data_IF_741503551621
#
_entry.id   IF_741503551621
#
_cell.length_a   1.000
_cell.length_b   1.000
_cell.length_c   1.000
_cell.angle_alpha   90.00
_cell.angle_beta   90.00
_cell.angle_gamma   90.00
#
_symmetry.space_group_name_H-M   'P 1'
#
loop_
_entity.id
_entity.type
_entity.pdbx_description
1 polymer ?
#
# COMPACT_ATOMS: atom_id res chain seq x y z
N UNK A 1 -9.04 25.80 -15.17
CA UNK A 1 -8.41 25.71 -14.29
C UNK A 1 -9.14 24.88 -12.96
N UNK A 2 -8.95 23.52 -12.73
CA UNK A 2 -10.02 22.82 -12.39
C UNK A 2 -10.20 23.07 -10.81
N UNK A 3 -11.12 23.61 -10.17
CA UNK A 3 -11.34 24.07 -8.95
C UNK A 3 -11.59 23.00 -7.82
N UNK A 4 -10.00 22.66 -7.82
CA UNK A 4 -9.53 20.93 -6.68
C UNK A 4 -9.50 21.57 -5.32
N UNK A 5 -10.28 21.12 -4.48
CA UNK A 5 -10.06 21.74 -3.21
C UNK A 5 -9.22 21.41 -2.49
N UNK A 6 -8.57 22.08 -1.67
CA UNK A 6 -7.48 21.88 -1.08
C UNK A 6 -7.29 20.09 0.19
N UNK A 7 -6.54 19.63 0.17
CA UNK A 7 -6.42 18.63 0.53
C UNK A 7 -6.23 18.82 2.08
N UNK A 8 -6.47 18.04 3.07
CA UNK A 8 -6.22 18.28 4.56
C UNK A 8 -4.69 17.85 4.68
N UNK A 9 -3.93 17.82 4.35
CA UNK A 9 -2.44 17.10 4.02
C UNK A 9 -1.21 18.14 3.75
N UNK A 10 -0.51 18.54 4.61
CA UNK A 10 0.38 20.09 3.99
C UNK A 10 1.76 19.08 3.16
N UNK A 11 1.93 18.19 4.10
CA UNK A 11 3.24 17.25 3.62
C UNK A 11 3.01 15.56 3.36
N UNK A 12 2.59 14.94 2.53
CA UNK A 12 2.31 13.96 2.28
C UNK A 12 3.78 12.52 1.65
N UNK A 13 3.63 11.80 2.26
CA UNK A 13 4.97 10.85 2.09
C UNK A 13 4.50 9.51 1.41
N UNK A 14 5.04 9.22 0.06
CA UNK A 14 4.44 8.10 -0.64
C UNK A 14 5.53 6.90 -0.70
N UNK A 15 5.71 5.87 -0.20
CA UNK A 15 6.75 4.89 -0.71
C UNK A 15 6.50 3.91 -1.69
N UNK A 16 6.52 3.63 -2.17
CA UNK A 16 6.47 3.01 -3.39
C UNK A 16 6.18 3.61 -4.63
N UNK A 17 6.96 4.78 -4.77
CA UNK A 17 6.15 5.90 -5.92
C UNK A 17 7.00 5.37 -7.44
N UNK A 18 7.41 4.65 -7.56
CA UNK A 18 8.01 3.94 -9.00
C UNK A 18 6.63 3.67 -10.05
N UNK A 19 6.37 3.41 -9.39
CA UNK A 19 4.98 2.68 -10.85
C UNK A 19 3.68 2.68 -10.13
N UNK A 20 2.81 2.36 -10.90
CA UNK A 20 1.30 1.77 -10.42
C UNK A 20 0.15 2.15 -9.12
N UNK A 21 -0.40 2.34 -8.13
CA UNK A 21 -0.92 2.92 -6.99
C UNK A 21 -0.21 4.03 -6.46
N UNK A 22 1.00 3.66 -6.22
CA UNK A 22 1.63 4.76 -5.43
C UNK A 22 2.42 6.29 -6.43
N UNK A 23 2.34 5.97 -7.62
CA UNK A 23 2.35 6.78 -8.75
C UNK A 23 1.48 7.84 -9.20
N UNK A 24 0.50 6.48 -9.40
CA UNK A 24 -1.08 7.83 -9.53
C UNK A 24 -1.34 8.40 -8.51
N UNK A 25 -1.42 7.91 -7.39
CA UNK A 25 -2.12 9.01 -6.05
C UNK A 25 -1.10 9.85 -5.78
N UNK A 26 0.37 9.57 -6.36
CA UNK A 26 1.63 11.33 -6.22
C UNK A 26 1.06 12.43 -7.21
N UNK A 27 0.64 11.57 -8.46
CA UNK A 27 -0.25 12.56 -9.25
C UNK A 27 -1.31 13.21 -8.94
N UNK A 28 -2.13 12.74 -8.20
CA UNK A 28 -3.48 12.89 -7.50
C UNK A 28 -3.27 14.14 -6.62
N UNK A 29 -2.32 14.29 -5.92
CA UNK A 29 -2.07 14.92 -4.60
C UNK A 29 -0.63 16.27 -5.40
N UNK A 30 -0.27 15.60 -6.74
CA UNK A 30 0.41 17.02 -7.36
C UNK A 30 -0.02 18.48 -7.37
N UNK A 31 0.20 19.83 -7.10
CA UNK A 31 -0.03 20.71 -7.13
C UNK A 31 -1.11 21.00 -5.64
N UNK A 32 -2.21 19.72 -4.67
CA UNK A 32 -3.16 20.13 -4.09
C UNK A 32 -2.67 19.67 -2.30
N UNK A 33 -1.33 19.76 -2.10
CA UNK A 33 -0.49 19.51 -1.20
C UNK A 33 1.02 20.55 -1.26
N UNK A 34 1.41 20.87 -0.14
CA UNK A 34 2.52 21.72 -0.31
C UNK A 34 3.39 20.66 -0.98
N UNK A 35 3.84 19.45 -0.62
CA UNK A 35 4.90 18.91 -0.52
C UNK A 35 4.28 17.17 -0.59
N UNK A 36 4.99 16.96 -1.63
CA UNK A 36 4.65 15.17 -1.84
C UNK A 36 6.26 14.94 -2.33
N UNK A 37 6.41 14.24 -1.00
CA UNK A 37 7.84 13.33 -0.84
C UNK A 37 6.85 11.97 -1.51
N UNK A 38 7.96 11.50 -2.66
CA UNK A 38 8.07 10.05 -3.13
C UNK A 38 9.35 9.35 -3.07
N UNK A 39 9.35 7.98 -2.79
CA UNK A 39 10.28 7.31 -2.24
C UNK A 39 10.19 5.89 -2.91
N UNK A 40 11.36 5.51 -3.80
CA UNK A 40 11.31 4.14 -4.36
C UNK A 40 12.62 3.95 -4.75
N UNK A 41 13.33 2.68 -4.89
CA UNK A 41 14.70 2.50 -5.44
C UNK A 41 15.01 3.27 -6.80
N UNK A 42 14.32 3.22 -7.49
CA UNK A 42 14.50 3.78 -8.88
C UNK A 42 14.56 4.73 -8.75
N UNK A 43 16.18 5.80 -8.84
CA UNK A 43 16.35 6.83 -8.78
C UNK A 43 15.23 7.69 -10.19
N UNK A 44 16.19 7.06 -11.29
CA UNK A 44 15.24 7.33 -12.28
C UNK A 44 13.64 7.49 -12.86
N UNK A 45 12.85 6.20 -12.01
CA UNK A 45 11.91 6.12 -12.17
C UNK A 45 10.83 8.02 -11.18
N UNK A 46 11.54 7.96 -10.22
CA UNK A 46 11.45 8.98 -9.39
C UNK A 46 11.64 10.51 -10.03
N UNK A 47 12.65 10.70 -10.67
CA UNK A 47 13.15 11.87 -11.97
C UNK A 47 12.26 12.18 -12.40
N UNK A 48 12.13 11.27 -13.18
CA UNK A 48 10.68 11.33 -14.42
C UNK A 48 9.38 11.50 -13.63
N UNK A 49 8.63 11.04 -12.95
CA UNK A 49 7.83 11.87 -12.02
C UNK A 49 8.02 13.16 -11.50
N UNK A 50 9.11 12.85 -10.83
CA UNK A 50 9.62 14.73 -10.61
C UNK A 50 9.21 16.21 -11.45
N UNK A 51 10.02 15.22 -12.45
CA UNK A 51 9.89 16.49 -14.09
C UNK A 51 9.16 17.17 -14.19
N UNK A 52 7.95 16.65 -14.55
CA UNK A 52 6.53 17.24 -14.76
C UNK A 52 5.84 18.15 -13.48
N UNK A 53 6.50 18.06 -12.53
CA UNK A 53 5.56 18.38 -11.13
C UNK A 53 6.60 19.76 -10.39
N UNK A 54 5.68 20.57 -9.66
CA UNK A 54 6.09 21.34 -8.91
C UNK A 54 6.03 20.99 -7.26
N UNK A 55 5.00 20.30 -6.63
CA UNK A 55 5.53 19.70 -5.23
C UNK A 55 5.94 18.75 -5.08
N UNK A 56 6.05 17.23 -6.12
CA UNK A 56 6.66 16.30 -5.95
C UNK A 56 8.50 16.73 -5.36
N UNK A 57 8.97 15.80 -4.87
CA UNK A 57 10.24 15.66 -4.03
C UNK A 57 10.59 14.48 -4.54
N UNK A 58 11.56 14.11 -4.92
CA UNK A 58 12.21 12.64 -5.17
C UNK A 58 13.34 12.44 -3.56
N UNK A 59 12.99 11.28 -3.16
CA UNK A 59 13.76 10.90 -2.09
C UNK A 59 14.23 9.08 -2.47
N UNK A 60 15.13 8.80 -2.88
CA UNK A 60 15.45 7.61 -3.52
C UNK A 60 15.86 6.85 -2.11
N UNK A 61 14.65 5.44 -2.14
CA UNK A 61 14.86 4.70 -0.37
C UNK A 61 14.65 3.29 -0.78
N UNK A 62 15.97 2.50 -0.20
CA UNK A 62 15.32 0.64 -0.38
C UNK A 62 14.29 1.27 1.38
N UNK A 63 13.08 0.27 1.42
CA UNK A 63 12.49 0.62 3.01
C UNK A 63 13.21 -0.84 3.47
N UNK A 64 13.91 -1.34 3.08
CA UNK A 64 14.27 -2.82 4.01
C UNK A 64 15.73 -2.44 4.31
N UNK A 65 15.98 -1.07 4.62
CA UNK A 65 17.23 -0.75 4.96
C UNK A 65 16.77 0.13 6.11
N UNK A 66 16.51 0.00 7.45
CA UNK A 66 15.97 0.85 8.52
C UNK A 66 16.95 2.10 8.71
N UNK A 67 17.79 2.19 8.67
CA UNK A 67 18.85 3.09 8.98
C UNK A 67 18.64 4.51 7.40
N UNK A 68 18.38 4.13 6.71
CA UNK A 68 18.14 4.71 5.35
C UNK A 68 16.86 4.92 5.56
N UNK A 69 15.92 4.33 6.12
CA UNK A 69 14.13 4.82 6.36
C UNK A 69 14.63 5.82 7.46
N UNK A 70 15.01 6.19 8.28
CA UNK A 70 15.46 7.25 9.66
C UNK A 70 16.25 8.36 9.07
N UNK A 71 16.75 8.12 7.95
CA UNK A 71 17.50 9.39 7.39
C UNK A 71 16.49 10.11 6.36
N UNK A 72 15.84 9.14 5.43
CA UNK A 72 14.81 9.60 4.85
C UNK A 72 13.83 10.31 5.32
N UNK A 73 13.33 10.14 6.84
CA UNK A 73 12.05 10.69 7.52
C UNK A 73 12.55 11.99 8.12
N UNK A 74 13.91 12.13 8.53
CA UNK A 74 14.31 13.37 9.26
C UNK A 74 14.44 14.05 7.48
N UNK A 75 14.78 13.97 6.96
CA UNK A 75 15.22 14.80 5.88
C UNK A 75 13.97 15.19 5.42
N UNK A 76 12.68 14.33 4.91
CA UNK A 76 11.60 15.24 4.67
C UNK A 76 10.86 16.17 5.46
N UNK A 77 11.38 16.22 6.81
CA UNK A 77 10.75 16.80 7.78
C UNK A 77 11.30 18.08 7.92
N UNK A 78 12.78 18.03 7.53
CA UNK A 78 13.78 18.86 8.26
C UNK A 78 13.02 20.12 6.03
N UNK A 79 12.93 19.65 5.09
CA UNK A 79 12.91 20.02 4.01
C UNK A 79 11.40 20.42 3.70
N UNK A 80 10.34 20.06 4.40
CA UNK A 80 9.25 19.77 3.96
C UNK A 80 7.88 20.08 5.17
N UNK A 81 8.75 20.26 6.52
CA UNK A 81 8.17 20.41 7.78
C UNK A 81 7.58 18.76 8.02
N UNK A 82 6.30 18.77 9.19
CA UNK A 82 6.17 17.56 9.55
C UNK A 82 5.04 16.53 8.56
N UNK A 83 5.52 15.26 9.00
CA UNK A 83 4.97 14.39 7.42
C UNK A 83 3.03 13.87 8.16
N UNK A 84 1.91 15.05 7.07
CA UNK A 84 0.60 14.65 7.76
C UNK A 84 0.04 13.21 7.07
N UNK A 85 0.43 12.72 6.23
CA UNK A 85 0.73 11.53 5.42
C UNK A 85 1.21 10.58 5.26
N UNK A 86 1.26 9.52 5.48
CA UNK A 86 2.16 8.30 5.13
C UNK A 86 1.61 7.19 4.15
N UNK A 87 1.59 6.87 2.70
CA UNK A 87 1.51 5.91 2.19
C UNK A 87 2.32 5.27 1.92
N UNK A 88 1.89 3.70 2.14
CA UNK A 88 3.38 2.53 2.25
C UNK A 88 2.77 1.50 1.44
N UNK A 89 3.25 1.75 -0.16
CA UNK A 89 2.57 1.23 -1.28
C UNK A 89 3.82 0.22 -2.05
N UNK A 90 4.73 -0.04 -1.51
CA UNK A 90 5.71 -0.68 -1.78
C UNK A 90 5.98 -1.85 -1.36
N UNK A 91 5.89 -2.70 -2.26
CA UNK A 91 6.16 -4.22 -2.12
C UNK A 91 6.04 -4.79 -3.41
N UNK A 92 6.67 -6.35 -3.29
CA UNK A 92 6.97 -7.65 -4.24
C UNK A 92 6.05 -8.39 -4.66
N UNK A 93 6.10 -9.23 -5.38
CA UNK A 93 4.81 -10.24 -5.60
C UNK A 93 5.61 -11.37 -6.80
N UNK A 94 5.64 -12.22 -6.25
CA UNK A 94 6.16 -13.20 -6.74
C UNK A 94 5.51 -14.77 -6.68
N UNK A 95 4.94 -15.43 -8.01
CA UNK A 95 4.19 -16.34 -7.92
C UNK A 95 5.44 -17.63 -7.70
N UNK A 96 4.52 -18.44 -6.65
CA UNK A 96 4.94 -19.78 -5.52
C UNK A 96 3.73 -20.48 -6.29
N UNK A 97 3.85 -21.83 -6.25
CA UNK A 97 3.50 -22.84 -6.57
C UNK A 97 3.94 -23.91 -5.65
N UNK A 98 3.06 -25.14 -5.00
CA UNK A 98 4.03 -26.24 -4.10
C UNK A 98 5.27 -26.58 -4.14
N UNK A 99 5.27 -27.00 -5.76
CA UNK A 99 6.29 -27.76 -5.63
C UNK A 99 8.12 -26.89 -5.98
N UNK A 100 7.73 -25.30 -6.25
CA UNK A 100 8.91 -24.46 -6.13
C UNK A 100 9.03 -23.48 -5.03
N UNK A 101 8.99 -23.53 -3.83
CA UNK A 101 8.58 -23.19 -2.57
C UNK A 101 10.16 -22.88 -2.34
N UNK A 102 10.56 -21.26 -2.12
CA UNK A 102 12.10 -21.34 -2.16
C UNK A 102 11.81 -20.38 -1.07
N UNK A 103 12.01 -20.51 0.47
CA UNK A 103 12.57 -19.94 1.50
C UNK A 103 13.01 -18.34 1.00
N UNK A 104 13.61 -18.15 0.24
CA UNK A 104 14.65 -17.01 -0.45
C UNK A 104 13.47 -16.36 -0.67
N UNK A 105 12.61 -15.98 -1.34
CA UNK A 105 11.15 -16.09 -2.28
C UNK A 105 10.55 -15.19 -1.01
N UNK A 106 10.37 -16.03 -0.19
CA UNK A 106 9.65 -15.79 1.27
C UNK A 106 9.90 -14.87 2.34
N UNK A 107 11.23 -14.70 2.16
CA UNK A 107 11.89 -13.89 3.16
C UNK A 107 12.06 -12.74 2.63
N UNK A 108 12.23 -12.68 1.30
CA UNK A 108 12.37 -11.01 0.29
C UNK A 108 11.08 -10.53 0.02
N UNK A 109 10.03 -11.08 0.43
CA UNK A 109 8.28 -10.64 0.40
C UNK A 109 8.07 -10.04 2.02
N UNK A 110 8.63 -10.94 2.73
CA UNK A 110 8.51 -9.94 4.19
C UNK A 110 9.44 -9.19 4.68
N UNK A 111 10.63 -9.25 4.25
CA UNK A 111 11.41 -8.49 4.22
C UNK A 111 10.93 -6.95 3.97
N UNK A 112 10.59 -7.04 2.18
CA UNK A 112 10.10 -5.89 1.90
C UNK A 112 8.46 -5.62 2.05
N UNK A 113 7.68 -6.16 2.07
CA UNK A 113 6.36 -6.16 2.11
C UNK A 113 5.92 -5.93 3.43
N UNK A 114 6.39 -6.46 4.48
CA UNK A 114 6.51 -6.46 5.91
C UNK A 114 6.92 -5.85 6.77
N UNK A 115 8.34 -6.14 6.33
CA UNK A 115 9.24 -5.46 7.89
C UNK A 115 9.40 -4.41 7.14
N UNK A 116 9.75 -3.76 5.98
CA UNK A 116 9.88 -2.68 4.95
C UNK A 116 8.86 -1.53 5.75
N UNK A 117 7.64 -1.80 6.03
CA UNK A 117 6.28 -0.97 6.52
C UNK A 117 6.54 -0.90 7.74
N UNK A 118 6.93 -1.80 8.59
CA UNK A 118 7.37 -1.91 10.08
C UNK A 118 8.83 -0.80 10.63
N UNK A 119 9.73 -1.02 9.31
CA UNK A 119 10.37 0.27 9.45
C UNK A 119 10.33 1.70 9.38
N UNK A 120 9.32 1.97 8.77
CA UNK A 120 8.57 3.48 8.32
C UNK A 120 7.73 3.88 9.31
N UNK A 121 6.66 2.61 10.10
CA UNK A 121 6.13 2.61 11.08
C UNK A 121 6.88 3.09 12.28
N UNK A 122 8.17 2.89 12.71
CA UNK A 122 8.97 3.03 13.59
C UNK A 122 9.32 4.35 13.62
N UNK A 123 9.48 5.19 12.58
CA UNK A 123 9.75 6.49 12.33
C UNK A 123 8.65 7.35 12.38
N UNK A 124 7.16 6.92 12.13
CA UNK A 124 6.38 7.53 11.62
C UNK A 124 5.09 7.64 13.09
N UNK A 125 5.06 6.72 13.30
CA UNK A 125 4.06 6.22 14.80
C UNK A 125 4.35 6.98 15.87
N UNK A 126 5.61 7.04 16.54
CA UNK A 126 5.89 8.32 17.51
C UNK A 126 6.30 9.91 17.54
N UNK A 127 6.20 10.36 16.10
CA UNK A 127 6.11 11.70 15.72
C UNK A 127 4.38 12.16 16.23
N UNK A 128 3.74 11.30 15.24
CA UNK A 128 2.18 11.60 14.92
C UNK A 128 1.61 11.36 16.12
N UNK A 129 2.04 10.30 17.09
CA UNK A 129 1.07 10.56 18.46
C UNK A 129 2.23 11.32 19.42
N UNK A 130 2.76 11.80 19.37
CA UNK A 130 3.48 13.08 20.18
C UNK A 130 2.53 14.23 19.54
N UNK A 131 2.38 14.18 18.50
CA UNK A 131 1.82 15.85 17.95
C UNK A 131 0.15 15.69 17.61
N UNK A 132 -0.20 14.02 18.33
CA UNK A 132 -1.91 13.87 18.16
C UNK A 132 -2.34 13.85 16.55
N UNK A 133 -1.71 13.99 16.03
CA UNK A 133 -1.77 14.20 14.75
C UNK A 133 -1.00 13.50 13.49
N UNK A 134 -1.75 12.94 12.68
CA UNK A 134 -1.13 12.65 11.31
C UNK A 134 -2.17 11.44 10.85
N UNK A 135 -1.52 10.80 9.64
CA UNK A 135 -2.68 9.75 8.70
C UNK A 135 -1.59 8.66 8.20
N UNK A 136 -2.18 7.55 8.59
CA UNK A 136 -0.80 6.68 7.83
C UNK A 136 -2.04 5.66 6.69
N UNK A 137 -1.40 5.05 5.91
CA UNK A 137 -1.96 4.39 4.77
C UNK A 137 -1.29 3.11 4.80
N UNK A 138 -1.61 1.64 5.03
CA UNK A 138 -0.58 0.32 5.00
C UNK A 138 -1.49 -0.41 3.41
N UNK A 139 -1.23 0.29 2.61
CA UNK A 139 -1.43 -0.97 0.80
C UNK A 139 -0.93 -2.36 1.19
N UNK A 140 -2.47 -3.15 1.37
CA UNK A 140 -2.15 -4.49 1.87
C UNK A 140 -2.73 -5.13 0.60
N UNK A 141 -3.72 -6.17 0.13
CA UNK A 141 -4.75 -6.39 -0.67
C UNK A 141 -5.50 -7.57 -0.22
N UNK A 142 -6.86 -7.44 -1.23
CA UNK A 142 -7.89 -9.27 -0.65
C UNK A 142 -6.70 -10.34 -0.75
N UNK A 143 -5.68 -10.48 -1.28
CA UNK A 143 -5.21 -11.78 -1.23
C UNK A 143 -4.76 -11.40 0.45
N UNK A 144 -4.70 -10.67 1.23
CA UNK A 144 -4.73 -10.77 2.82
C UNK A 144 -5.99 -11.61 3.24
N UNK A 145 -6.93 -11.50 3.04
CA UNK A 145 -8.14 -12.03 3.37
C UNK A 145 -8.35 -13.24 3.19
N UNK A 146 -7.85 -14.12 3.06
CA UNK A 146 -7.66 -15.53 2.40
C UNK A 146 -6.46 -16.28 1.98
N UNK A 147 -6.02 -17.54 1.69
CA UNK A 147 -4.94 -17.92 1.34
C UNK A 147 -5.00 -18.13 -0.21
N UNK A 148 -5.19 -17.26 -1.32
CA UNK A 148 -5.04 -17.74 -2.24
C UNK A 148 -4.05 -18.62 -3.34
N UNK A 149 -4.40 -19.48 -4.40
CA UNK A 149 -3.25 -20.49 -4.67
C UNK A 149 -2.51 -19.13 -5.90
N UNK A 150 -1.23 -19.82 -6.07
CA UNK A 150 0.07 -18.95 -6.40
C UNK A 150 0.49 -18.18 -5.91
N UNK A 151 -0.25 -17.38 -4.53
CA UNK A 151 -0.08 -16.57 -3.74
C UNK A 151 0.14 -16.44 -2.40
N UNK A 152 1.08 -17.83 -2.53
CA UNK A 152 1.50 -18.03 -1.06
C UNK A 152 3.00 -17.29 0.18
N UNK A 153 3.79 -16.59 -0.39
CA UNK A 153 4.74 -15.30 -0.35
C UNK A 153 3.79 -14.23 -0.11
N UNK A 154 3.29 -13.85 -1.42
CA UNK A 154 2.50 -12.55 -1.10
C UNK A 154 1.74 -12.24 -0.43
N UNK A 155 0.27 -13.09 -0.15
CA UNK A 155 -0.61 -13.25 0.61
C UNK A 155 -0.29 -13.42 1.64
N UNK A 156 0.51 -14.15 2.85
CA UNK A 156 1.05 -14.20 3.75
C UNK A 156 1.52 -12.92 4.31
N UNK A 157 1.90 -12.03 3.63
CA UNK A 157 2.67 -10.57 3.84
C UNK A 157 1.20 -9.65 4.11
N UNK A 158 0.79 -9.83 2.92
CA UNK A 158 -0.85 -9.14 3.22
C UNK A 158 -1.48 -9.45 4.25
N UNK A 159 -1.70 -10.73 4.85
CA UNK A 159 -2.49 -10.70 5.62
C UNK A 159 -1.63 -10.46 7.27
N UNK A 160 -0.31 -10.87 7.13
CA UNK A 160 0.31 -9.99 8.30
C UNK A 160 0.08 -8.56 8.37
N UNK A 161 -0.08 -7.84 7.17
CA UNK A 161 -0.37 -6.38 7.34
C UNK A 161 -1.37 -5.88 7.68
N UNK A 162 -2.34 -6.87 7.62
CA UNK A 162 -4.09 -6.38 7.78
C UNK A 162 -4.22 -6.98 9.68
N UNK A 163 -3.50 -7.61 9.89
CA UNK A 163 -3.65 -7.96 11.29
C UNK A 163 -2.77 -6.79 12.03
N UNK A 164 -1.71 -6.60 11.42
CA UNK A 164 -0.93 -5.02 12.25
C UNK A 164 -1.37 -4.19 12.34
N UNK A 165 -2.00 -3.65 10.91
CA UNK A 165 -3.20 -2.36 11.05
C UNK A 165 -4.06 -2.80 11.91
N UNK A 166 -4.86 -3.88 11.90
CA UNK A 166 -6.25 -4.16 13.31
C UNK A 166 -5.49 -4.16 14.55
N UNK A 167 -4.28 -4.78 14.67
CA UNK A 167 -3.80 -4.44 16.36
C UNK A 167 -3.22 -2.98 16.62
N UNK A 168 -2.74 -2.23 15.62
CA UNK A 168 -2.35 -0.85 16.16
C UNK A 168 -3.24 0.09 15.76
N UNK A 169 -4.15 0.18 15.34
CA UNK A 169 -5.69 1.09 14.83
C UNK A 169 -6.17 1.76 16.03
N UNK A 170 -6.43 0.56 17.42
CA UNK A 170 -6.97 1.07 18.92
C UNK A 170 -6.28 2.18 19.33
N UNK A 171 -4.78 1.73 19.35
CA UNK A 171 -3.79 2.92 20.00
C UNK A 171 -3.13 4.29 19.83
N UNK A 172 -3.62 4.36 17.81
CA UNK A 172 -3.31 5.16 17.73
C UNK A 172 -4.22 6.21 17.21
N UNK A 173 -5.70 5.75 17.01
CA UNK A 173 -7.32 6.46 17.59
C UNK A 173 -7.29 7.19 18.53
N UNK A 174 -6.91 6.70 19.78
CA UNK A 174 -6.64 7.06 21.12
C UNK A 174 -5.72 8.27 21.35
N UNK A 175 -4.69 8.62 20.34
CA UNK A 175 -3.92 9.65 20.08
C UNK A 175 -4.17 10.71 18.51
N UNK A 176 -5.66 10.49 18.13
CA UNK A 176 -5.86 11.15 17.11
C UNK A 176 -5.07 11.03 15.87
N UNK A 177 -4.39 9.52 15.73
CA UNK A 177 -3.44 9.26 14.59
C UNK A 177 -4.39 8.64 13.89
N UNK A 178 -5.04 8.80 12.27
CA UNK A 178 -5.71 7.88 11.77
C UNK A 178 -4.83 6.59 10.83
N UNK A 179 -5.19 5.37 11.15
CA UNK A 179 -4.93 4.14 10.62
C UNK A 179 -5.97 3.80 9.72
N UNK A 180 -5.44 3.97 7.79
CA UNK A 180 -6.14 2.92 7.02
C UNK A 180 -5.50 1.84 6.78
N UNK A 181 -6.20 0.67 6.87
CA UNK A 181 -5.85 -0.65 5.96
C UNK A 181 -6.83 -0.55 4.22
N UNK A 182 -5.77 -0.44 3.20
CA UNK A 182 -6.01 -0.50 1.73
C UNK A 182 -5.67 -2.21 1.41
N UNK A 183 -6.99 -2.39 1.11
CA UNK A 183 -7.04 -4.00 0.81
C UNK A 183 -7.73 -3.73 -0.73
N UNK A 184 -6.94 -3.77 -2.06
CA UNK A 184 -7.23 -3.51 -3.24
C UNK A 184 -7.34 -5.22 -3.90
N UNK A 185 -7.87 -5.30 -4.74
CA UNK A 185 -8.21 -6.36 -5.63
C UNK A 185 -7.19 -5.80 -6.85
N UNK A 186 -7.49 -6.79 -7.90
CA UNK A 186 -6.92 -6.21 -9.25
C UNK A 186 -6.92 -5.10 -10.04
N UNK A 187 -5.47 -4.18 -9.66
CA UNK A 187 -5.81 -3.56 -10.67
C UNK A 187 -4.32 -3.26 -11.63
N UNK A 188 -4.78 -2.81 -13.11
CA UNK A 188 -3.89 -2.51 -14.07
C UNK A 188 -2.66 -1.75 -13.86
N UNK A 189 -1.42 -2.45 -13.77
CA UNK A 189 -0.15 -2.01 -13.48
C UNK A 189 1.10 -2.80 -14.48
N UNK A 190 2.17 -2.36 -14.20
CA UNK A 190 3.24 -3.58 -14.62
C UNK A 190 3.43 -4.53 -13.95
N UNK A 191 3.16 -4.66 -12.71
CA UNK A 191 2.85 -5.95 -11.50
C UNK A 191 2.17 -6.80 -11.68
N UNK A 192 1.05 -6.36 -12.35
CA UNK A 192 -0.08 -7.79 -12.84
C UNK A 192 -0.10 -7.85 -14.03
N UNK A 193 0.73 -7.22 -15.07
CA UNK A 193 0.59 -7.52 -16.34
C UNK A 193 1.55 -8.85 -16.35
N UNK A 194 2.38 -9.28 -15.50
CA UNK A 194 3.11 -11.47 -15.49
C UNK A 194 1.92 -12.26 -14.99
N UNK A 195 0.99 -11.57 -14.89
CA UNK A 195 -0.20 -12.61 -14.02
C UNK A 195 -0.52 -14.05 -15.43
N UNK A 196 -0.52 -14.91 -15.35
CA UNK A 196 -0.94 -15.92 -16.32
C UNK A 196 -2.45 -16.31 -16.06
N UNK A 197 -2.89 -15.82 -14.64
CA UNK A 197 -4.65 -16.33 -14.40
C UNK A 197 -5.29 -14.91 -14.43
N UNK A 198 -6.80 -15.46 -14.61
CA UNK A 198 -7.79 -14.26 -14.81
C UNK A 198 -7.82 -13.24 -13.42
N UNK A 199 -7.86 -12.34 -14.03
CA UNK A 199 -8.47 -11.30 -12.69
C UNK A 199 -9.64 -10.47 -12.94
N UNK A 200 -10.30 -11.00 -12.45
CA UNK A 200 -12.04 -10.63 -12.25
C UNK A 200 -11.94 -9.17 -11.49
N UNK A 201 -12.90 -8.20 -12.26
CA UNK A 201 -13.05 -6.97 -11.62
C UNK A 201 -11.60 -6.44 -11.83
N UNK A 202 -10.69 -6.29 -13.10
CA UNK A 202 -9.51 -5.79 -13.02
C UNK A 202 -9.55 -3.78 -13.17
N UNK A 203 -9.23 -3.49 -12.31
CA UNK A 203 -9.38 -1.79 -12.09
C UNK A 203 -8.17 -1.49 -12.90
N UNK A 204 -8.34 -0.28 -13.97
CA UNK A 204 -7.17 1.29 -14.54
C UNK A 204 -6.87 1.76 -12.82
N UNK A 205 -5.53 2.20 -13.02
CA UNK A 205 -4.98 2.04 -11.86
C UNK A 205 -5.18 3.89 -11.89
N UNK A 206 -5.83 4.60 -12.72
CA UNK A 206 -6.36 5.92 -12.47
C UNK A 206 -7.18 5.95 -11.20
N UNK A 207 -8.90 5.37 -11.58
CA UNK A 207 -9.27 5.04 -11.22
C UNK A 207 -9.22 4.25 -9.53
N UNK A 208 -8.26 3.44 -9.50
CA UNK A 208 -8.28 2.71 -8.29
C UNK A 208 -7.29 4.13 -7.19
N UNK A 209 -6.91 4.92 -7.45
CA UNK A 209 -5.61 6.25 -7.26
C UNK A 209 -7.14 6.96 -6.62
N UNK A 210 -8.13 6.93 -7.39
CA UNK A 210 -9.20 8.40 -7.14
C UNK A 210 -10.26 7.57 -5.91
N UNK A 211 -10.12 6.46 -6.18
CA UNK A 211 -10.87 5.45 -4.68
C UNK A 211 -9.95 5.42 -3.50
N UNK A 212 -8.76 5.26 -3.46
CA UNK A 212 -7.81 5.38 -2.18
C UNK A 212 -7.86 7.01 -1.88
N UNK A 213 -7.38 8.08 -2.89
CA UNK A 213 -7.66 9.33 -2.26
C UNK A 213 -8.95 9.46 -1.65
N UNK A 214 -9.82 9.17 -2.34
CA UNK A 214 -11.67 9.33 -1.17
C UNK A 214 -11.39 9.05 -0.82
N UNK A 215 -10.93 7.35 0.29
CA UNK A 215 -11.07 6.77 1.31
C UNK A 215 -10.34 7.52 2.36
N UNK A 216 -9.31 8.13 1.71
CA UNK A 216 -7.75 8.64 2.76
C UNK A 216 -8.52 10.11 3.10
N UNK A 217 -9.48 11.19 2.33
CA UNK A 217 -10.17 12.14 2.53
C UNK A 217 -11.20 11.90 3.69
N UNK A 218 -11.79 11.00 3.60
CA UNK A 218 -12.90 9.78 4.65
C UNK A 218 -12.32 10.01 6.36
N UNK A 219 -11.09 9.01 5.97
CA UNK A 219 -10.65 8.99 7.36
C UNK A 219 -11.31 7.51 7.22
N UNK A 220 -11.48 6.70 6.20
CA UNK A 220 -11.76 5.33 6.76
C UNK A 220 -10.67 3.92 7.43
N UNK A 221 -11.47 3.24 7.87
CA UNK A 221 -10.25 2.69 8.66
C UNK A 221 -9.73 1.41 7.30
N UNK A 222 -11.02 0.93 6.16
CA UNK A 222 -10.68 0.00 5.94
C UNK A 222 -11.23 0.65 3.89
N UNK A 223 -9.96 0.74 3.58
CA UNK A 223 -10.32 1.44 2.11
C UNK A 223 -10.24 0.05 1.05
N UNK A 224 -11.06 -0.13 0.58
CA UNK A 224 -11.31 -1.29 -0.76
C UNK A 224 -12.22 -0.76 -2.11
N UNK A 225 -11.73 -1.64 -2.88
CA UNK A 225 -11.76 -1.45 -4.43
C UNK A 225 -11.27 -2.53 -5.48
N UNK A 226 -11.94 -3.15 -6.18
CA UNK A 226 -13.87 -2.87 -6.74
C UNK A 226 -14.61 -3.49 -5.80
N UNK A 227 -15.61 -2.63 -4.96
CA UNK A 227 -16.00 -2.96 -3.98
C UNK A 227 -17.14 -4.65 -3.98
N UNK A 228 -17.40 -4.57 -5.26
CA UNK A 228 -18.07 -6.08 -5.69
C UNK A 228 -17.17 -7.42 -5.26
N UNK A 229 -15.68 -7.38 -6.17
CA UNK A 229 -14.56 -8.22 -5.57
C UNK A 229 -14.26 -8.47 -4.22
N UNK A 230 -14.21 -7.00 -3.39
CA UNK A 230 -13.36 -7.22 -1.86
C UNK A 230 -15.12 -7.94 -1.18
N UNK A 231 -15.77 -7.82 -1.46
CA UNK A 231 -16.93 -8.41 -0.86
C UNK A 231 -17.66 -9.58 -1.07
N UNK A 232 -17.25 -10.06 -2.16
CA UNK A 232 -16.84 -11.63 -2.51
C UNK A 232 -16.06 -12.15 -1.96
N UNK A 233 -14.21 -11.64 -1.86
CA UNK A 233 -13.48 -12.21 -0.79
C UNK A 233 -13.70 -12.17 0.44
N UNK A 234 -14.23 -10.71 0.77
CA UNK A 234 -15.17 -10.89 2.61
C UNK A 234 -15.86 -12.46 2.82
N UNK A 235 -16.87 -12.35 1.45
CA UNK A 235 -17.87 -13.61 2.38
C UNK A 235 -16.76 -15.10 2.20
N UNK A 236 -15.91 -15.04 0.86
CA UNK A 236 -14.91 -16.39 1.26
C UNK A 236 -14.45 -16.76 2.47
N UNK A 237 -13.88 -15.42 3.07
CA UNK A 237 -13.24 -15.42 4.28
C UNK A 237 -13.91 -16.28 5.56
N UNK A 238 -15.53 -16.15 5.43
CA UNK A 238 -16.51 -16.54 6.11
C UNK A 238 -16.54 -18.36 6.52
N UNK A 239 -16.42 -18.31 4.96
CA UNK A 239 -16.63 -19.94 4.91
C UNK A 239 -16.05 -20.75 5.59
N UNK A 240 -16.40 -22.34 6.07
CA UNK A 240 -15.91 -23.22 6.82
C UNK A 240 -14.70 -23.46 5.39
N UNK A 241 -13.74 -24.14 5.77
CA UNK A 241 -12.21 -24.50 4.92
C UNK A 241 -13.26 -25.35 3.87
N UNK A 242 -13.51 -26.65 4.40
CA UNK A 242 -14.09 -27.48 3.55
C UNK A 242 -14.72 -27.06 1.97
N UNK A 243 -15.71 -25.95 2.20
CA UNK A 243 -16.27 -25.00 1.23
C UNK A 243 -15.29 -24.64 0.41
N UNK A 244 -14.98 -24.38 1.53
CA UNK A 244 -13.64 -22.93 0.51
C UNK A 244 -12.47 -23.37 -0.50
N UNK A 245 -12.18 -24.55 0.25
CA UNK A 245 -10.88 -25.49 -0.54
C UNK A 245 -11.91 -26.20 -1.91
N UNK A 246 -13.31 -26.75 -1.72
CA UNK A 246 -13.78 -27.51 -2.40
C UNK A 246 -14.09 -25.70 -3.77
N UNK A 247 -14.52 -24.64 -3.25
CA UNK A 247 -14.76 -23.89 -4.52
C UNK A 247 -13.45 -23.77 -5.05
N UNK A 248 -11.94 -23.35 -4.23
CA UNK A 248 -10.33 -23.42 -4.92
C UNK A 248 -10.40 -24.33 -5.76
N UNK A 249 -10.61 -25.27 -5.16
CA UNK A 249 -10.42 -26.66 -6.30
C UNK A 249 -10.87 -26.80 -7.60
N UNK A 250 -12.02 -26.19 -7.19
CA UNK A 250 -13.34 -26.63 -8.39
C UNK A 250 -13.17 -25.41 -9.51
N UNK A 251 -13.29 -24.25 -9.30
CA UNK A 251 -13.21 -22.86 -9.97
C UNK A 251 -12.13 -22.35 -10.03
N UNK A 252 -10.73 -22.19 -9.50
CA UNK A 252 -9.60 -21.42 -9.41
C UNK A 252 -8.65 -22.26 -10.16
N UNK A 253 -8.32 -23.81 -9.52
CA UNK A 253 -7.34 -24.59 -9.82
C UNK A 253 -7.74 -25.56 -11.05
N UNK A 254 -9.06 -25.53 -11.83
CA UNK A 254 -9.25 -26.10 -13.69
C UNK A 254 -9.10 -24.99 -14.43
N UNK A 255 -8.33 -23.71 -14.14
CA UNK A 255 -8.61 -22.53 -15.33
C UNK A 255 -7.02 -22.53 -15.09
#
# INVERSE_FOLDING_TARGET
>A
MSDTKPLPWRTAWIIGASSGLGAALAKLLDGRVNTVAISARSQDALDALHASSQTLAAYPLDITDADAVARCYRDIEQNAGPIDLVVLSAGTWDMLTPPDLDPKTFKKAMDVNFMGVVNVLAQAVPDMMRREAGQIAIISSVAGYRGLPKAAAYGSTKAALINLAESLHPELAAKGVTLSSVNPGFIDTPRTEVNDFPMPFLMPVDAAAERLLAGLERKNYEITFPRRFTWMMKLLRLLPNAVYFWIVRTFILRT
#
